data_IF_626796080692
#
_entry.id   IF_626796080692
#
_cell.length_a   1.000
_cell.length_b   1.000
_cell.length_c   1.000
_cell.angle_alpha   90.00
_cell.angle_beta   90.00
_cell.angle_gamma   90.00
#
_symmetry.space_group_name_H-M   'P 1'
#
loop_
_entity.id
_entity.type
_entity.pdbx_description
1 polymer ?
#
# COMPACT_ATOMS: atom_id res chain seq x y z
N UNK A 1 -6.25 -4.69 7.63
CA UNK A 1 -4.63 -4.71 8.39
C UNK A 1 -3.75 -4.84 7.63
N UNK A 2 -3.43 -5.51 6.38
CA UNK A 2 -2.77 -6.31 5.83
C UNK A 2 -2.27 -5.50 4.94
N UNK A 3 -2.69 -4.00 4.17
CA UNK A 3 -2.12 -3.24 3.20
C UNK A 3 -1.58 -2.22 3.91
N UNK A 4 -2.04 -1.88 5.34
CA UNK A 4 -1.43 -0.86 6.04
C UNK A 4 0.22 -1.33 6.81
N UNK A 5 0.34 -2.67 6.77
CA UNK A 5 1.53 -3.43 7.37
C UNK A 5 2.68 -3.63 6.12
N UNK A 6 2.20 -3.91 4.78
CA UNK A 6 2.86 -4.01 3.77
C UNK A 6 3.62 -2.57 3.43
N UNK A 7 2.29 -0.84 3.63
CA UNK A 7 3.26 -0.07 3.30
C UNK A 7 4.17 0.20 4.45
N UNK A 8 3.89 0.14 6.16
CA UNK A 8 5.21 0.48 6.73
C UNK A 8 6.00 -0.45 6.55
N UNK A 9 6.01 -1.60 6.22
CA UNK A 9 7.23 -2.59 5.85
C UNK A 9 8.17 -2.30 4.70
N UNK A 10 7.21 -1.28 3.68
CA UNK A 10 7.82 -0.67 2.59
C UNK A 10 8.77 -0.01 3.08
N UNK A 11 8.28 1.57 4.15
CA UNK A 11 8.91 2.46 4.56
C UNK A 11 10.33 1.93 5.56
N UNK A 12 10.04 0.83 5.80
CA UNK A 12 11.16 0.09 6.53
C UNK A 12 12.30 -0.47 5.43
N UNK A 13 11.68 -0.97 4.66
CA UNK A 13 12.70 -1.66 3.46
C UNK A 13 13.54 -0.51 2.80
N UNK A 14 12.91 0.71 2.40
CA UNK A 14 13.40 2.10 1.59
C UNK A 14 14.50 2.26 2.25
N UNK A 15 14.87 2.29 3.69
CA UNK A 15 16.00 2.51 4.21
C UNK A 15 17.26 2.21 4.28
N UNK A 16 17.29 0.15 3.92
CA UNK A 16 18.15 -0.79 3.50
C UNK A 16 18.36 -0.91 2.09
N UNK A 17 17.46 -0.49 1.15
CA UNK A 17 17.77 0.02 -0.07
C UNK A 17 19.29 0.09 -0.76
N UNK A 18 19.43 1.12 0.05
CA UNK A 18 21.20 1.66 -0.14
C UNK A 18 22.19 0.48 0.49
N UNK A 19 21.38 -0.16 1.26
CA UNK A 19 23.06 -1.24 2.22
C UNK A 19 22.74 -2.42 1.56
N UNK A 20 21.67 -2.74 0.50
CA UNK A 20 21.73 -3.74 -0.18
C UNK A 20 20.40 -4.90 0.18
N UNK A 21 19.43 -4.33 -0.19
CA UNK A 21 17.99 -4.58 -0.31
C UNK A 21 17.80 -6.40 -0.18
N UNK A 22 16.42 -6.63 -0.12
CA UNK A 22 15.99 -8.29 -0.65
C UNK A 22 15.30 -7.60 -2.20
N UNK A 23 15.74 -8.61 -2.59
CA UNK A 23 15.11 -8.23 -4.07
C UNK A 23 13.88 -9.11 -4.47
N UNK A 24 13.57 -10.09 -3.37
CA UNK A 24 12.47 -11.19 -3.04
C UNK A 24 11.61 -10.14 -2.32
N UNK A 25 11.70 -9.50 -1.12
CA UNK A 25 10.85 -8.56 -0.78
C UNK A 25 10.04 -7.48 -1.45
N UNK A 26 11.48 -6.51 -2.44
CA UNK A 26 10.99 -6.09 -3.40
C UNK A 26 10.22 -6.44 -4.24
N UNK A 27 10.10 -7.59 -5.10
CA UNK A 27 8.92 -8.14 -5.63
C UNK A 27 8.04 -8.32 -5.22
N UNK A 28 7.85 -9.19 -4.02
CA UNK A 28 6.44 -9.48 -3.15
C UNK A 28 6.24 -7.79 -3.14
N UNK A 29 6.91 -7.19 -2.73
CA UNK A 29 6.02 -5.32 -2.62
C UNK A 29 5.25 -5.40 -3.92
N UNK A 30 6.03 -5.21 -4.84
CA UNK A 30 5.95 -4.66 -6.39
C UNK A 30 4.60 -6.09 -6.75
N UNK A 31 4.34 -7.53 -6.84
CA UNK A 31 3.32 -7.89 -6.67
C UNK A 31 2.00 -7.57 -6.08
N UNK A 32 2.26 -7.20 -4.80
CA UNK A 32 0.98 -6.72 -3.66
C UNK A 32 0.31 -5.02 -4.13
N UNK A 33 1.20 -4.03 -4.60
CA UNK A 33 0.60 -3.37 -5.44
C UNK A 33 0.25 -3.95 -6.58
N UNK A 34 0.73 -4.39 -7.57
CA UNK A 34 -0.44 -4.44 -8.99
C UNK A 34 -1.62 -5.44 -8.49
N UNK A 35 -1.77 -5.95 -7.30
CA UNK A 35 -3.30 -6.59 -7.15
C UNK A 35 -3.87 -5.65 -6.49
N UNK A 36 -3.43 -5.06 -4.96
CA UNK A 36 -3.57 -3.54 -4.77
C UNK A 36 -4.48 -2.51 -5.84
N UNK A 37 -3.47 -2.49 -6.96
CA UNK A 37 -4.20 -1.33 -8.01
C UNK A 37 -5.23 -1.62 -8.39
N UNK A 38 -5.09 -3.59 -8.68
CA UNK A 38 -6.86 -3.53 -9.49
C UNK A 38 -8.18 -3.42 -8.77
N UNK A 39 -7.60 -3.88 -6.79
CA UNK A 39 -8.77 -4.02 -6.60
C UNK A 39 -9.19 -2.64 -6.33
N UNK A 40 -8.21 -1.62 -5.86
CA UNK A 40 -8.67 -0.44 -5.16
C UNK A 40 -8.35 0.47 -5.68
N UNK A 41 -7.63 0.83 -6.73
CA UNK A 41 -7.35 1.99 -7.69
C UNK A 41 -8.24 2.10 -8.99
N UNK A 42 -8.94 2.39 -9.33
CA UNK A 42 -9.28 2.27 -10.24
C UNK A 42 -10.74 3.15 -10.45
N UNK A 43 -12.02 3.21 -11.65
CA UNK A 43 -12.93 4.29 -11.51
C UNK A 43 -14.04 3.61 -11.26
N UNK A 44 -14.21 2.16 -11.71
CA UNK A 44 -15.01 1.34 -10.94
C UNK A 44 -15.30 0.58 -9.51
N UNK A 45 -14.01 1.61 -8.77
CA UNK A 45 -13.65 0.59 -7.35
C UNK A 45 -15.07 1.28 -6.69
N UNK A 46 -15.32 0.20 -5.60
CA UNK A 46 -16.05 0.92 -4.36
C UNK A 46 -15.39 1.73 -3.41
N UNK A 47 -15.30 2.82 -3.47
CA UNK A 47 -14.52 3.78 -2.59
C UNK A 47 -15.05 3.65 -0.83
N UNK A 48 -16.46 3.01 -0.82
CA UNK A 48 -16.61 2.66 0.49
C UNK A 48 -16.20 1.27 1.34
N UNK A 49 -15.01 1.08 0.82
CA UNK A 49 -14.20 -0.31 1.14
C UNK A 49 -13.88 0.04 3.13
N UNK A 50 -13.62 -0.89 3.24
CA UNK A 50 -12.97 -0.33 5.01
C UNK A 50 -11.40 -0.24 4.71
N UNK A 51 -10.87 -0.65 3.67
CA UNK A 51 -9.52 -0.08 3.46
C UNK A 51 -8.86 0.95 3.64
N UNK A 52 -9.75 1.68 2.84
CA UNK A 52 -9.83 3.52 2.90
C UNK A 52 -9.72 4.08 4.13
N UNK A 53 -10.39 3.50 4.67
CA UNK A 53 -11.32 4.15 6.39
C UNK A 53 -9.48 3.59 7.13
N UNK A 54 -9.16 2.43 7.18
CA UNK A 54 -7.87 1.78 7.21
C UNK A 54 -6.75 2.90 7.30
N UNK A 55 -6.63 2.76 5.99
CA UNK A 55 -5.50 3.35 5.29
C UNK A 55 -5.35 5.27 6.37
N UNK A 56 -6.62 5.67 6.14
CA UNK A 56 -6.66 7.22 7.27
C UNK A 56 -6.33 6.72 8.58
N UNK A 57 -7.29 5.94 9.28
CA UNK A 57 -6.73 5.63 10.50
C UNK A 57 -5.07 5.29 11.17
N UNK A 58 -4.73 4.68 10.25
CA UNK A 58 -3.37 3.63 10.56
C UNK A 58 -2.21 4.24 9.84
N UNK A 59 -2.05 5.03 8.68
CA UNK A 59 -1.13 5.68 7.68
C UNK A 59 -1.48 6.95 8.24
N UNK A 60 -2.87 7.71 8.16
CA UNK A 60 -2.94 9.21 7.59
C UNK A 60 -3.28 9.60 6.12
N UNK A 61 -3.42 8.37 5.56
CA UNK A 61 -3.59 8.63 4.01
C UNK A 61 -5.59 8.72 3.61
N UNK A 62 -5.93 9.55 3.11
CA UNK A 62 -6.92 9.76 2.63
C UNK A 62 -6.99 10.00 1.16
N UNK A 63 -7.73 9.41 0.42
CA UNK A 63 -7.75 9.76 -1.00
C UNK A 63 -8.53 11.19 -1.45
N UNK A 64 -7.71 11.72 -2.39
CA UNK A 64 -8.11 13.41 -2.76
C UNK A 64 -9.15 13.54 -3.66
N UNK A 65 -9.59 12.78 -3.96
CA UNK A 65 -10.84 12.39 -4.71
C UNK A 65 -12.05 11.82 -4.00
N UNK A 66 -11.82 12.29 -2.82
CA UNK A 66 -13.35 11.86 -1.69
C UNK A 66 -13.79 13.28 -1.25
N UNK A 67 -13.41 14.17 -1.82
CA UNK A 67 -13.29 15.83 -1.46
C UNK A 67 -14.06 16.07 -2.28
#
# INVERSE_FOLDING_TARGET
ELVCRVLQLMNLTDSRLAQGGCEKLDLAILSFFEQFRKIYVGDQVQKTSKVYRRLSEVLGLSDESMV
#
